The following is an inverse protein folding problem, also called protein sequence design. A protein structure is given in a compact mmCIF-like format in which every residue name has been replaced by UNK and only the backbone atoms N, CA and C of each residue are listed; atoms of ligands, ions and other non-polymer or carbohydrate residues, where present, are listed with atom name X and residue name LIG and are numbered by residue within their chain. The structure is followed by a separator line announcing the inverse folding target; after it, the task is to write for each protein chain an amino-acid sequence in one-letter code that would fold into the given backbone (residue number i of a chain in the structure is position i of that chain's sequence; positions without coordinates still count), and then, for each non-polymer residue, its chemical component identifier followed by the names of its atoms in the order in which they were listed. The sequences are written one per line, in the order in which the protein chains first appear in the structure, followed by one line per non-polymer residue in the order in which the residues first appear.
data_IF_620479285518
#
_entry.id   IF_620479285518
#
_cell.length_a   1.000
_cell.length_b   1.000
_cell.length_c   1.000
_cell.angle_alpha   90.00
_cell.angle_beta   90.00
_cell.angle_gamma   90.00
#
_symmetry.space_group_name_H-M   'P 1'
#
loop_
_entity.id
_entity.type
_entity.pdbx_description
1 polymer ?
#
# COMPACT_ATOMS: atom_id res chain seq x y z
N UNK A 1 14.19 5.72 21.54
CA UNK A 1 13.75 5.86 20.21
C UNK A 1 14.16 5.07 19.49
N UNK A 2 13.61 3.46 19.23
CA UNK A 2 13.90 2.77 18.18
C UNK A 2 14.03 2.83 16.76
N UNK A 3 14.78 2.97 16.13
CA UNK A 3 14.78 3.61 14.15
C UNK A 3 14.33 2.10 14.01
N UNK A 4 13.19 1.90 13.38
CA UNK A 4 12.49 1.08 12.46
C UNK A 4 13.19 0.41 10.66
N UNK A 5 14.17 -0.62 10.85
CA UNK A 5 14.89 -0.27 9.01
C UNK A 5 13.95 -1.37 8.55
N UNK A 6 13.99 -0.60 7.08
CA UNK A 6 13.13 -1.64 5.87
C UNK A 6 13.45 -2.59 5.51
N UNK A 7 13.59 -3.79 6.14
CA UNK A 7 14.22 -4.66 5.34
C UNK A 7 13.85 -6.32 5.36
N UNK A 8 12.29 -5.90 5.12
CA UNK A 8 11.75 -6.92 5.02
C UNK A 8 11.09 -7.92 4.03
N UNK A 9 12.13 -7.43 2.33
CA UNK A 9 11.49 -8.07 1.30
C UNK A 9 12.84 -8.92 0.45
N UNK A 10 13.14 -10.04 1.34
CA UNK A 10 13.59 -11.14 0.49
C UNK A 10 12.97 -12.43 1.35
N UNK A 11 12.53 -13.30 0.23
CA UNK A 11 12.24 -14.89 0.96
C UNK A 11 11.29 -14.92 0.19
N UNK A 12 11.72 -15.60 -1.26
CA UNK A 12 11.28 -16.83 -1.61
C UNK A 12 9.76 -17.24 -2.11
N UNK A 13 9.73 -17.68 -3.37
CA UNK A 13 8.68 -18.36 -4.11
C UNK A 13 8.92 -19.81 -3.69
N UNK A 14 8.13 -20.63 -3.75
CA UNK A 14 7.76 -21.57 -3.38
C UNK A 14 6.07 -22.29 -3.87
N UNK A 15 5.98 -23.18 -5.12
CA UNK A 15 4.76 -23.12 -6.09
C UNK A 15 4.55 -24.74 -5.84
N UNK A 16 3.13 -24.92 -5.04
CA UNK A 16 2.36 -26.17 -5.56
C UNK A 16 1.58 -26.13 -6.32
N UNK A 17 0.62 -27.11 -6.80
CA UNK A 17 0.27 -27.17 -8.05
C UNK A 17 -1.50 -26.75 -7.54
N UNK A 18 -2.90 -26.10 -8.24
CA UNK A 18 -3.68 -25.65 -8.47
C UNK A 18 -4.52 -26.96 -9.19
N UNK A 19 -5.44 -27.95 -8.44
CA UNK A 19 -6.28 -29.00 -8.76
C UNK A 19 -7.52 -28.10 -9.47
N UNK A 20 -8.02 -28.66 -10.59
CA UNK A 20 -9.26 -27.73 -11.76
C UNK A 20 -10.07 -29.08 -10.95
N UNK A 21 -11.19 -28.34 -10.89
CA UNK A 21 -12.68 -28.73 -10.74
C UNK A 21 -13.31 -28.44 -12.33
N UNK A 22 -13.69 -29.36 -13.21
CA UNK A 22 -14.42 -29.17 -14.51
C UNK A 22 -15.52 -28.82 -14.57
N UNK A 23 -15.62 -28.23 -15.57
CA UNK A 23 -17.04 -27.54 -15.80
C UNK A 23 -18.30 -28.07 -16.04
N UNK A 24 -19.41 -28.20 -15.91
CA UNK A 24 -20.60 -28.74 -16.40
C UNK A 24 -21.24 -28.06 -17.68
N UNK A 25 -22.06 -28.77 -18.08
CA UNK A 25 -22.39 -28.41 -19.86
C UNK A 25 -23.35 -27.76 -20.63
N UNK A 26 -23.47 -26.76 -21.55
CA UNK A 26 -24.18 -26.08 -21.55
C UNK A 26 -25.25 -26.58 -22.39
N UNK A 27 -26.62 -25.55 -22.02
CA UNK A 27 -27.90 -25.79 -22.55
C UNK A 27 -27.91 -24.45 -23.57
N UNK A 28 -29.01 -24.90 -24.77
CA UNK A 28 -29.32 -23.99 -25.83
C UNK A 28 -30.64 -22.82 -25.56
N UNK A 29 -30.71 -22.01 -26.27
CA UNK A 29 -31.49 -21.06 -26.90
C UNK A 29 -32.49 -20.60 -26.01
N UNK A 30 -32.56 -18.70 -26.09
CA UNK A 30 -33.30 -18.13 -26.86
C UNK A 30 -34.02 -16.95 -25.80
N UNK A 31 -33.79 -15.91 -25.50
CA UNK A 31 -34.84 -15.05 -25.03
C UNK A 31 -34.17 -13.78 -25.48
N UNK A 32 -34.68 -12.91 -26.29
CA UNK A 32 -34.94 -11.67 -27.37
C UNK A 32 -34.90 -10.42 -26.31
N UNK A 33 -33.52 -9.96 -27.18
CA UNK A 33 -32.90 -8.41 -26.67
C UNK A 33 -34.17 -7.47 -26.61
N UNK A 34 -33.78 -6.28 -25.68
CA UNK A 34 -34.45 -5.04 -25.54
C UNK A 34 -33.13 -4.21 -26.08
N UNK A 35 -33.82 -3.53 -27.41
CA UNK A 35 -32.79 -2.67 -27.85
C UNK A 35 -32.63 -1.63 -26.68
N UNK A 36 -31.26 -1.23 -25.90
CA UNK A 36 -30.54 -0.43 -25.35
C UNK A 36 -29.99 0.23 -26.15
N UNK A 37 -30.50 1.86 -26.80
CA UNK A 37 -29.85 2.56 -27.28
C UNK A 37 -28.39 2.58 -27.27
N UNK A 38 -27.53 2.61 -28.40
CA UNK A 38 -26.07 2.69 -28.75
C UNK A 38 -25.37 4.17 -28.39
N UNK A 39 -25.58 5.14 -26.91
CA UNK A 39 -25.36 6.10 -27.08
C UNK A 39 -23.74 5.50 -26.51
N UNK A 40 -22.57 6.02 -27.45
CA UNK A 40 -21.30 6.01 -26.92
C UNK A 40 -20.99 6.59 -25.41
N UNK A 41 -20.89 5.62 -24.53
CA UNK A 41 -20.32 5.44 -23.35
C UNK A 41 -18.89 5.82 -23.43
N UNK A 42 -18.76 7.30 -23.29
CA UNK A 42 -17.51 8.19 -23.08
C UNK A 42 -16.54 7.88 -22.21
N UNK A 43 -15.93 6.50 -22.54
CA UNK A 43 -14.95 6.56 -20.99
C UNK A 43 -14.00 7.72 -20.85
N UNK A 44 -14.57 8.22 -19.17
CA UNK A 44 -13.77 8.88 -18.51
C UNK A 44 -11.95 8.74 -18.65
N UNK A 45 -11.34 9.78 -19.36
CA UNK A 45 -10.25 9.57 -19.64
C UNK A 45 -9.71 9.55 -17.55
N UNK A 46 -8.89 8.58 -17.33
CA UNK A 46 -8.40 8.09 -16.27
C UNK A 46 -7.63 9.06 -15.34
N UNK A 47 -7.59 10.48 -15.81
CA UNK A 47 -6.89 11.34 -14.93
C UNK A 47 -6.94 12.01 -13.51
N UNK A 48 -6.14 11.00 -13.10
CA UNK A 48 -5.99 11.05 -11.99
C UNK A 48 -5.79 12.41 -11.35
N UNK A 49 -6.13 13.17 -10.15
CA UNK A 49 -5.78 14.64 -10.11
C UNK A 49 -4.82 14.52 -9.13
N UNK A 50 -3.95 15.64 -9.47
CA UNK A 50 -2.67 15.34 -8.89
C UNK A 50 -2.65 15.97 -7.24
N UNK A 51 -1.63 15.56 -6.44
CA UNK A 51 -1.66 16.02 -4.97
C UNK A 51 -1.70 17.38 -4.70
N UNK A 52 -2.46 18.15 -3.87
CA UNK A 52 -2.58 19.76 -4.12
C UNK A 52 -0.76 20.01 -4.11
N UNK A 53 0.12 20.40 -4.72
CA UNK A 53 1.14 20.62 -5.20
C UNK A 53 1.56 21.85 -4.37
N UNK A 54 0.99 23.13 -4.03
CA UNK A 54 1.30 24.38 -3.81
C UNK A 54 1.62 24.44 -2.23
N UNK A 55 1.58 22.91 -1.52
CA UNK A 55 1.23 22.88 -0.05
C UNK A 55 2.89 22.74 0.82
N UNK A 56 2.88 23.13 1.74
CA UNK A 56 4.85 23.03 2.14
C UNK A 56 3.90 22.44 3.65
N UNK A 57 5.06 21.27 3.94
CA UNK A 57 5.20 20.40 4.77
C UNK A 57 6.17 20.65 6.21
N UNK A 58 6.02 20.80 7.37
CA UNK A 58 6.91 21.29 8.36
C UNK A 58 7.78 19.63 8.09
N UNK A 59 7.78 18.70 7.94
CA UNK A 59 8.90 17.67 8.01
C UNK A 59 8.29 16.97 6.52
N UNK A 60 9.34 16.34 5.80
CA UNK A 60 8.65 15.13 4.64
C UNK A 60 8.04 13.86 5.11
N UNK A 61 7.95 13.17 5.97
CA UNK A 61 7.16 12.51 6.26
C UNK A 61 5.93 12.68 6.50
N UNK A 62 5.50 14.54 6.95
CA UNK A 62 4.37 14.77 7.08
C UNK A 62 3.79 14.63 5.53
N UNK A 63 4.54 15.23 4.48
CA UNK A 63 4.09 15.60 3.25
C UNK A 63 3.56 14.04 2.31
N UNK A 64 4.88 12.86 2.77
CA UNK A 64 4.21 11.70 2.26
C UNK A 64 3.52 11.48 2.47
N UNK A 65 3.36 11.70 3.81
CA UNK A 65 1.19 11.32 4.91
C UNK A 65 0.68 11.75 3.89
N UNK A 66 0.51 13.15 3.27
CA UNK A 66 -0.20 13.83 3.01
C UNK A 66 -0.81 13.42 1.16
N UNK A 67 0.43 13.17 0.60
CA UNK A 67 0.84 12.00 -0.86
C UNK A 67 0.04 10.47 -0.56
N UNK A 68 0.07 9.87 0.42
CA UNK A 68 -0.22 8.99 0.42
C UNK A 68 -1.67 8.33 1.05
N UNK A 69 -2.00 9.84 1.81
CA UNK A 69 -3.85 9.57 2.08
C UNK A 69 -4.54 10.13 0.79
N UNK A 70 -4.06 11.02 -0.26
CA UNK A 70 -4.97 11.86 -1.34
C UNK A 70 -4.81 10.54 -2.45
N UNK A 71 -3.55 9.43 -2.02
CA UNK A 71 -3.42 8.49 -3.06
C UNK A 71 -4.26 7.23 -2.63
N UNK A 72 -5.20 7.04 -1.62
CA UNK A 72 -5.47 6.14 -1.08
C UNK A 72 -6.77 6.06 -1.50
N UNK A 73 -7.46 7.48 -1.95
CA UNK A 73 -8.92 7.56 -2.35
C UNK A 73 -8.32 7.28 -3.69
N UNK A 74 -7.78 7.63 -4.79
CA UNK A 74 -7.85 7.09 -6.06
C UNK A 74 -6.77 6.46 -6.29
N UNK A 75 -6.50 4.84 -5.51
CA UNK A 75 -6.01 3.59 -5.50
C UNK A 75 -4.38 3.47 -5.72
N UNK A 76 -3.86 4.56 -5.83
CA UNK A 76 -2.22 4.77 -5.39
C UNK A 76 -1.55 5.13 -4.32
N UNK A 77 -0.13 4.55 -4.16
CA UNK A 77 0.62 4.94 -3.04
C UNK A 77 2.17 5.16 -3.55
N UNK A 78 3.13 6.23 -2.70
CA UNK A 78 4.15 6.59 -2.98
C UNK A 78 5.13 5.84 -1.51
N UNK A 79 6.16 5.58 -2.33
CA UNK A 79 7.58 5.52 -1.18
C UNK A 79 8.57 5.76 -1.01
N UNK A 80 9.72 6.23 -0.40
CA UNK A 80 10.70 6.94 -0.61
C UNK A 80 11.32 5.66 -0.91
N UNK A 81 12.20 5.74 -2.58
CA UNK A 81 13.05 5.41 -3.52
C UNK A 81 14.53 6.16 -3.32
N UNK A 82 15.11 7.19 -3.16
CA UNK A 82 16.03 7.76 -2.70
C UNK A 82 16.18 9.19 -2.38
N UNK A 83 16.95 9.44 -1.25
CA UNK A 83 17.13 10.64 -0.39
C UNK A 83 18.20 11.68 -0.92
N UNK A 84 18.59 12.41 -1.10
CA UNK A 84 19.76 13.10 -0.54
C UNK A 84 19.73 13.78 0.41
N UNK A 85 20.94 14.00 1.51
CA UNK A 85 21.62 14.46 2.70
C UNK A 85 22.33 15.66 2.60
N UNK A 86 22.07 16.62 3.32
CA UNK A 86 23.27 17.69 3.63
C UNK A 86 24.22 17.23 4.35
N UNK A 87 25.12 18.29 4.37
CA UNK A 87 26.33 17.59 4.84
C UNK A 87 26.51 17.56 6.72
N UNK A 88 24.60 18.24 7.17
CA UNK A 88 24.54 18.03 8.52
C UNK A 88 23.72 16.87 8.97
N UNK A 89 23.33 16.26 7.66
CA UNK A 89 22.50 14.86 7.74
C UNK A 89 21.28 14.89 7.85
N UNK A 90 20.89 15.77 7.62
CA UNK A 90 19.19 16.45 6.80
C UNK A 90 19.34 15.82 5.71
N UNK A 91 17.52 15.57 5.56
CA UNK A 91 17.23 15.34 4.20
C UNK A 91 16.87 16.46 3.94
N UNK A 92 17.32 16.62 2.49
CA UNK A 92 17.22 17.81 1.42
C UNK A 92 15.85 17.55 0.32
N UNK A 93 16.55 16.61 -0.16
CA UNK A 93 15.41 15.90 -1.65
C UNK A 93 14.89 14.28 -0.72
N UNK A 94 14.16 14.41 -1.11
CA UNK A 94 13.26 12.68 -1.49
C UNK A 94 12.65 12.48 -2.62
N UNK A 95 13.02 11.95 -3.76
CA UNK A 95 12.45 10.95 -4.82
C UNK A 95 12.13 9.92 -4.16
N UNK A 96 10.07 10.19 -4.23
CA UNK A 96 9.23 9.40 -4.20
C UNK A 96 9.15 7.87 -5.46
N UNK A 97 8.46 7.06 -5.29
CA UNK A 97 8.02 6.26 -6.92
C UNK A 97 6.59 5.61 -6.25
N UNK A 98 5.89 5.16 -7.48
CA UNK A 98 4.82 4.13 -7.05
C UNK A 98 5.22 3.16 -6.15
N UNK A 99 4.25 2.97 -5.11
CA UNK A 99 5.15 1.53 -4.36
C UNK A 99 4.98 -0.01 -5.25
N UNK A 100 4.30 -0.14 -6.25
CA UNK A 100 4.22 -1.00 -7.17
C UNK A 100 5.44 -1.07 -8.05
N UNK A 101 5.92 0.23 -8.29
CA UNK A 101 6.94 0.46 -9.60
C UNK A 101 8.12 -0.49 -10.00
N UNK A 102 8.53 -2.01 -8.87
CA UNK A 102 8.86 -2.85 -9.30
C UNK A 102 7.97 -4.08 -9.62
N UNK A 103 6.86 -4.07 -10.17
CA UNK A 103 6.79 -5.21 -11.07
C UNK A 103 6.39 -5.22 -12.12
N UNK A 104 7.52 -4.36 -13.17
CA UNK A 104 7.79 -4.42 -14.25
C UNK A 104 9.24 -4.34 -14.90
N UNK A 105 9.39 -5.45 -15.66
CA UNK A 105 10.65 -5.02 -16.24
C UNK A 105 11.68 -3.84 -16.75
N UNK A 106 12.55 -3.56 -16.53
CA UNK A 106 13.07 -2.10 -17.14
C UNK A 106 13.28 -1.58 -18.26
N UNK A 107 12.30 -1.10 -19.14
CA UNK A 107 12.90 -0.15 -19.95
C UNK A 107 11.90 0.77 -19.97
N UNK A 108 12.44 2.31 -20.40
CA UNK A 108 12.32 3.75 -19.59
C UNK A 108 12.46 3.67 -18.33
N UNK A 109 13.61 4.13 -17.56
CA UNK A 109 13.89 4.95 -16.60
C UNK A 109 14.11 6.32 -16.50
N UNK A 110 12.80 6.74 -15.84
CA UNK A 110 13.29 8.24 -15.76
C UNK A 110 12.85 8.08 -13.93
N UNK A 111 13.75 8.51 -13.04
CA UNK A 111 13.45 9.06 -11.64
C UNK A 111 12.74 10.28 -10.95
N UNK A 112 11.63 10.54 -10.49
CA UNK A 112 10.98 11.19 -9.68
C UNK A 112 12.53 12.40 -8.70
N UNK A 113 12.38 13.46 -9.01
CA UNK A 113 13.20 13.95 -8.08
C UNK A 113 12.25 15.74 -7.52
N UNK A 114 12.95 16.09 -6.60
CA UNK A 114 12.67 17.69 -6.03
C UNK A 114 13.97 18.23 -5.87
N UNK A 115 14.21 19.27 -6.23
CA UNK A 115 14.89 20.02 -7.02
C UNK A 115 14.72 21.32 -5.66
N UNK A 116 15.73 21.71 -5.17
CA UNK A 116 15.24 22.57 -3.51
C UNK A 116 14.82 23.94 -3.75
N UNK A 117 13.99 24.21 -2.92
CA UNK A 117 14.64 26.23 -2.00
C UNK A 117 13.72 25.92 -0.95
N UNK A 118 14.27 25.31 0.32
CA UNK A 118 13.09 25.33 1.51
C UNK A 118 11.79 24.20 1.28
N UNK A 119 12.06 23.61 2.41
CA UNK A 119 11.44 22.10 2.24
C UNK A 119 9.42 22.28 1.38
N UNK A 120 9.34 23.20 1.05
CA UNK A 120 8.40 23.74 0.71
C UNK A 120 7.50 23.57 -0.34
N UNK A 121 7.73 22.47 -1.58
CA UNK A 121 7.31 22.99 -2.72
C UNK A 121 7.20 20.52 -2.90
N UNK A 122 5.93 20.44 -3.23
CA UNK A 122 6.04 18.91 -4.14
C UNK A 122 6.05 19.75 -5.65
N UNK A 123 6.69 18.26 -6.35
CA UNK A 123 6.99 18.85 -8.29
C UNK A 123 6.34 17.38 -7.93
N UNK A 124 5.63 17.19 -9.65
CA UNK A 124 6.12 15.90 -9.96
C UNK A 124 6.22 15.87 -11.36
N UNK A 125 7.60 15.20 -11.70
CA UNK A 125 8.05 14.67 -12.63
C UNK A 125 7.68 14.53 -14.09
N UNK A 126 7.07 12.76 -13.47
CA UNK A 126 6.43 12.08 -14.24
C UNK A 126 4.77 11.88 -13.91
N UNK A 127 3.76 12.35 -14.23
CA UNK A 127 2.33 11.96 -14.48
C UNK A 127 1.96 10.69 -14.84
N UNK A 128 2.75 10.07 -15.42
CA UNK A 128 2.22 8.59 -16.10
C UNK A 128 2.67 7.29 -14.67
N UNK A 129 1.05 6.77 -14.96
CA UNK A 129 1.37 5.42 -13.87
C UNK A 129 1.74 4.44 -14.31
N UNK A 130 2.57 3.12 -13.97
CA UNK A 130 2.74 2.01 -14.25
C UNK A 130 2.22 1.03 -14.00
N UNK A 131 0.42 1.27 -13.14
CA UNK A 131 -0.37 0.36 -13.43
C UNK A 131 -1.66 1.37 -12.92
N UNK A 132 -2.60 0.93 -13.27
CA UNK A 132 -4.60 1.44 -12.75
C UNK A 132 -4.76 1.50 -11.50
N UNK A 133 -5.26 2.33 -11.23
CA UNK A 133 -5.51 2.23 -9.66
C UNK A 133 -6.04 0.61 -8.83
N UNK A 134 -5.35 0.33 -7.71
CA UNK A 134 -5.54 -0.64 -6.79
C UNK A 134 -5.89 -0.30 -5.59
N UNK A 135 -6.89 -1.68 -5.00
CA UNK A 135 -7.34 -1.17 -3.93
C UNK A 135 -6.42 -1.30 -2.50
N UNK A 136 -6.64 -0.31 -1.50
CA UNK A 136 -5.91 0.18 -0.40
C UNK A 136 -5.20 -1.07 0.13
N UNK A 137 -5.94 -2.29 0.10
CA UNK A 137 -5.25 -3.27 0.53
C UNK A 137 -3.83 -4.65 -0.65
N UNK A 138 -3.84 -3.85 -1.36
CA UNK A 138 -2.89 -3.91 -2.24
C UNK A 138 -1.24 -3.19 -2.05
N UNK A 139 -1.47 -2.19 -1.29
CA UNK A 139 -0.55 -1.26 -1.03
C UNK A 139 0.14 -1.70 0.32
N UNK A 140 1.23 -1.84 0.57
CA UNK A 140 2.22 -2.34 1.88
C UNK A 140 1.81 -1.18 3.01
N UNK A 141 1.99 0.26 2.47
CA UNK A 141 2.17 1.37 2.80
C UNK A 141 0.95 1.40 3.70
N UNK A 142 -0.24 1.73 3.13
CA UNK A 142 -1.66 1.81 3.55
C UNK A 142 -2.34 0.95 4.40
N UNK A 143 -1.60 -0.57 4.53
CA UNK A 143 -1.98 -1.41 5.40
C UNK A 143 -1.01 -1.32 6.66
N UNK A 144 0.01 -0.39 5.96
CA UNK A 144 0.77 -0.15 7.07
C UNK A 144 0.40 0.58 8.59
N UNK A 145 0.20 1.76 7.64
CA UNK A 145 -0.87 3.16 8.00
C UNK A 145 -1.86 2.58 8.99
N UNK A 146 -2.93 2.01 8.77
CA UNK A 146 -3.86 1.18 9.30
C UNK A 146 -3.45 0.31 10.51
N UNK A 147 -2.60 -0.64 10.40
CA UNK A 147 -1.96 -1.35 11.34
C UNK A 147 -0.85 -0.31 12.53
N UNK A 148 -0.70 1.34 12.16
CA UNK A 148 -0.29 1.50 13.03
C UNK A 148 -0.99 2.47 13.91
N UNK A 149 -2.28 2.87 13.13
CA UNK A 149 -3.69 3.56 13.34
C UNK A 149 -4.37 2.29 14.63
N UNK A 150 -4.38 1.09 14.56
CA UNK A 150 -4.67 0.27 15.35
C UNK A 150 -3.78 -0.90 15.88
N UNK A 151 -2.76 -0.80 15.81
CA UNK A 151 -1.72 -0.92 16.96
C UNK A 151 -1.78 -1.20 18.27
N UNK A 152 -2.80 -0.74 19.22
CA UNK A 152 -2.96 -0.74 20.63
C UNK A 152 -3.92 -1.73 21.02
N UNK A 153 -5.25 -1.92 19.95
CA UNK A 153 -6.33 -2.45 20.06
C UNK A 153 -5.54 -4.00 19.49
N UNK A 154 -4.54 -3.76 18.26
CA UNK A 154 -4.47 -5.06 18.23
C UNK A 154 -3.41 -6.18 19.06
N UNK A 155 -2.68 -5.06 19.69
CA UNK A 155 -1.48 -5.90 20.77
C UNK A 155 -2.38 -6.18 21.90
N UNK A 156 -3.13 -5.15 22.14
CA UNK A 156 -4.47 -5.69 23.43
C UNK A 156 -5.14 -6.91 23.28
N UNK A 157 -5.28 -7.27 22.53
CA UNK A 157 -5.92 -8.82 21.28
C UNK A 157 -5.15 -9.92 21.30
N UNK A 158 -4.05 -9.47 21.04
CA UNK A 158 -2.94 -10.37 20.83
C UNK A 158 -2.31 -10.84 22.26
N UNK A 159 -2.64 -9.72 23.40
CA UNK A 159 -1.89 -9.76 24.78
C UNK A 159 -3.33 -10.85 25.80
N UNK A 160 -4.24 -10.84 24.88
CA UNK A 160 -5.32 -11.64 25.26
C UNK A 160 -5.44 -12.94 24.97
N UNK A 161 -4.53 -13.53 24.26
CA UNK A 161 -4.29 -14.68 23.16
C UNK A 161 -4.99 -15.17 22.45
N UNK A 162 -6.26 -14.17 21.68
CA UNK A 162 -7.32 -14.10 20.70
C UNK A 162 -6.48 -14.72 19.46
N UNK A 163 -6.72 -15.62 18.46
CA UNK A 163 -5.99 -15.83 18.03
C UNK A 163 -6.23 -14.71 16.47
N UNK A 164 -5.15 -14.89 15.56
CA UNK A 164 -4.94 -13.96 14.24
C UNK A 164 -6.50 -13.96 13.99
N UNK A 165 -6.65 -15.05 13.43
CA UNK A 165 -8.05 -14.97 12.49
C UNK A 165 -9.37 -13.63 12.93
N UNK A 166 -9.60 -14.74 14.48
CA UNK A 166 -10.14 -13.76 15.77
C UNK A 166 -10.20 -12.12 15.31
N UNK A 167 -8.68 -11.73 15.85
CA UNK A 167 -8.31 -10.09 15.77
C UNK A 167 -9.02 -9.76 14.30
N UNK A 168 -8.75 -10.30 13.34
CA UNK A 168 -8.97 -9.53 11.50
C UNK A 168 -10.40 -9.61 11.80
N UNK A 169 -11.74 -10.79 12.38
CA UNK A 169 -13.29 -10.75 12.44
C UNK A 169 -13.28 -9.66 13.14
N UNK A 170 -12.78 -9.20 14.26
CA UNK A 170 -13.43 -8.36 15.09
C UNK A 170 -13.11 -6.49 14.60
N UNK A 171 -11.69 -6.64 13.90
CA UNK A 171 -11.40 -5.74 13.15
C UNK A 171 -12.23 -5.24 12.03
N UNK A 172 -12.88 -6.29 11.15
CA UNK A 172 -14.05 -5.68 10.45
C UNK A 172 -15.18 -6.10 10.60
N UNK A 173 -15.65 -6.33 12.14
CA UNK A 173 -17.00 -5.79 12.71
C UNK A 173 -16.91 -4.64 13.29
N UNK A 174 -15.68 -3.83 13.70
CA UNK A 174 -15.45 -2.48 13.90
C UNK A 174 -15.22 -1.20 12.91
N UNK A 175 -14.73 -2.22 11.80
CA UNK A 175 -14.48 -1.02 10.40
C UNK A 175 -14.76 -2.23 9.48
N UNK A 176 -15.67 -1.93 8.64
CA UNK A 176 -15.64 -3.10 7.64
C UNK A 176 -14.65 -2.98 6.11
N UNK A 177 -14.45 -1.51 6.21
CA UNK A 177 -13.03 -0.71 5.16
C UNK A 177 -11.73 -1.50 5.56
N UNK A 178 -11.65 -2.21 6.64
CA UNK A 178 -10.21 -2.38 6.80
C UNK A 178 -9.58 -3.34 6.03
N UNK A 179 -8.27 -2.88 5.33
CA UNK A 179 -7.63 -3.14 4.38
C UNK A 179 -6.14 -4.12 4.84
N UNK A 180 -6.39 -4.51 6.17
CA UNK A 180 -5.58 -5.37 6.67
C UNK A 180 -5.88 -6.90 6.37
N UNK A 181 -4.58 -7.33 6.12
CA UNK A 181 -4.61 -9.02 5.73
C UNK A 181 -4.56 -9.65 7.48
N UNK A 182 -4.05 -11.28 7.35
CA UNK A 182 -3.53 -12.06 7.73
C UNK A 182 -2.30 -12.11 8.19
N UNK A 183 -1.34 -11.85 7.34
CA UNK A 183 -0.30 -11.92 7.15
C UNK A 183 0.33 -10.92 8.35
N UNK A 184 0.05 -9.41 7.64
CA UNK A 184 0.09 -7.99 8.48
C UNK A 184 0.09 -8.18 10.08
N UNK A 185 -1.57 -8.99 10.63
CA UNK A 185 -1.24 -9.46 11.93
C UNK A 185 -0.49 -10.24 12.80
N UNK A 186 0.25 -11.60 12.07
CA UNK A 186 1.18 -12.39 12.23
C UNK A 186 2.58 -11.94 12.27
N UNK A 187 2.82 -10.90 11.48
CA UNK A 187 4.25 -10.36 11.47
C UNK A 187 3.98 -9.29 12.13
N UNK A 188 3.11 -8.31 12.83
CA UNK A 188 2.67 -7.67 14.16
C UNK A 188 2.92 -8.49 15.42
N UNK A 189 2.26 -9.96 15.49
CA UNK A 189 2.36 -10.60 16.47
C UNK A 189 3.59 -11.11 16.90
N UNK A 190 4.67 -11.96 15.96
CA UNK A 190 5.89 -12.28 15.63
C UNK A 190 6.75 -11.33 15.99
N UNK A 191 6.85 -9.83 15.82
CA UNK A 191 7.25 -8.84 15.89
C UNK A 191 7.54 -8.36 17.74
N UNK A 192 5.80 -8.59 18.33
CA UNK A 192 5.90 -8.37 19.89
C UNK A 192 6.41 -9.42 20.59
N UNK A 193 6.20 -10.53 20.14
CA UNK A 193 6.63 -11.78 20.54
C UNK A 193 8.29 -11.48 20.86
N UNK A 194 8.87 -11.80 19.56
CA UNK A 194 10.40 -11.21 19.14
C UNK A 194 11.15 -9.86 20.57
N UNK A 195 10.20 -9.11 20.35
CA UNK A 195 10.09 -8.12 21.53
C UNK A 195 10.38 -8.57 23.22
N UNK A 196 9.06 -9.25 23.20
CA UNK A 196 8.97 -9.29 24.85
C UNK A 196 10.12 -10.94 25.00
N UNK A 197 10.78 -11.83 24.07
CA UNK A 197 11.30 -12.82 23.84
C UNK A 197 12.72 -11.97 24.22
N UNK A 198 12.88 -10.43 24.12
CA UNK A 198 14.54 -9.98 23.92
C UNK A 198 15.18 -11.23 22.91
N UNK A 199 14.79 -11.87 22.02
CA UNK A 199 15.38 -12.23 20.63
C UNK A 199 15.59 -13.77 21.45
N UNK A 200 15.41 -14.55 22.39
CA UNK A 200 15.10 -15.89 23.04
C UNK A 200 14.21 -16.55 22.08
N UNK A 201 14.39 -17.67 21.80
CA UNK A 201 13.53 -18.84 21.26
C UNK A 201 12.74 -19.51 22.41
N UNK A 202 11.48 -19.56 22.57
CA UNK A 202 10.56 -20.51 23.63
C UNK A 202 11.31 -22.02 23.36
N UNK A 203 11.31 -22.16 24.60
CA UNK A 203 11.96 -23.95 24.65
C UNK A 203 10.52 -24.63 24.50
#
# INVERSE_FOLDING_TARGET
MASLSLDYLDSDLDSDPEVIPESPPALPSTLPSPEIGTEPINLPSTEIPLPLLDQSYATPEAGITAINDHGRVYGYAVISRRSKRTKKGVKKTIRLSCDRWRTIPPETQDDLSIPDTNLSNITVENPTYNHGPSPPSTHPIHRYRELISKADKIQQQIKQGIPTRRILTKLRESDLDSSLTPRDIYNFRKKINMEFLAGRTPL
#
